data_IF_747706287322
#
_entry.id   IF_747706287322
#
_cell.length_a   1.000
_cell.length_b   1.000
_cell.length_c   1.000
_cell.angle_alpha   90.00
_cell.angle_beta   90.00
_cell.angle_gamma   90.00
#
_symmetry.space_group_name_H-M   'P 1'
#
loop_
_entity.id
_entity.type
_entity.pdbx_description
1 polymer ?
#
# COMPACT_ATOMS: atom_id res chain seq x y z
N UNK A 1 -13.85 -14.42 -4.67
CA UNK A 1 -14.07 -13.65 -5.47
C UNK A 1 -13.22 -12.57 -5.69
N UNK A 2 -12.93 -11.68 -6.79
CA UNK A 2 -11.65 -11.11 -6.95
C UNK A 2 -11.32 -10.21 -5.81
N UNK A 3 -12.64 -9.04 -5.27
CA UNK A 3 -12.72 -8.89 -4.29
C UNK A 3 -13.83 -8.86 -3.05
N UNK A 4 -13.74 -8.55 -2.05
CA UNK A 4 -14.00 -8.47 -0.75
C UNK A 4 -14.83 -7.23 0.11
N UNK A 5 -15.39 -7.04 1.03
CA UNK A 5 -15.60 -6.10 2.03
C UNK A 5 -14.36 -6.63 3.06
N UNK A 6 -13.78 -5.46 3.56
CA UNK A 6 -12.58 -5.68 5.19
C UNK A 6 -13.56 -4.39 5.48
N UNK A 7 -13.24 -4.95 7.22
CA UNK A 7 -12.98 -3.88 7.90
C UNK A 7 -11.59 -3.08 8.24
N UNK A 8 -11.75 -1.59 8.05
CA UNK A 8 -10.54 -0.81 8.11
C UNK A 8 -9.80 -1.24 8.98
N UNK A 9 -8.40 -1.20 9.49
CA UNK A 9 -7.43 -1.27 10.33
C UNK A 9 -7.19 0.46 11.60
N UNK A 10 -7.55 0.35 12.89
CA UNK A 10 -7.58 1.39 13.37
C UNK A 10 -6.02 2.62 12.64
N UNK A 11 -5.31 1.67 12.63
CA UNK A 11 -4.22 2.61 12.17
C UNK A 11 -4.70 3.29 10.19
N UNK A 12 -5.28 2.69 9.94
CA UNK A 12 -5.93 2.88 8.30
C UNK A 12 -6.71 4.05 8.61
N UNK A 13 -7.45 4.10 9.37
CA UNK A 13 -8.33 5.36 9.73
C UNK A 13 -7.98 6.17 10.26
N UNK A 14 -6.84 6.20 11.27
CA UNK A 14 -6.46 6.97 11.61
C UNK A 14 -5.31 8.13 10.54
N UNK A 15 -4.68 6.83 9.81
CA UNK A 15 -3.76 8.04 8.56
C UNK A 15 -4.32 9.12 7.33
N UNK A 16 -5.45 7.91 6.98
CA UNK A 16 -6.36 8.44 6.21
C UNK A 16 -7.23 9.58 6.91
N UNK A 17 -7.81 9.78 8.26
CA UNK A 17 -8.43 11.14 9.23
C UNK A 17 -7.27 12.33 8.58
N UNK A 18 -5.63 11.90 8.95
CA UNK A 18 -4.48 13.10 9.14
C UNK A 18 -4.54 13.84 7.20
N UNK A 19 -4.44 12.28 6.58
CA UNK A 19 -4.46 12.76 4.94
C UNK A 19 -5.60 13.07 4.28
N UNK A 20 -6.45 13.28 4.28
CA UNK A 20 -7.76 13.39 3.48
C UNK A 20 -9.25 14.35 4.54
N UNK A 21 -9.56 14.02 5.79
CA UNK A 21 -10.42 14.05 6.54
C UNK A 21 -9.80 15.34 7.38
N UNK A 22 -9.41 16.38 7.13
CA UNK A 22 -8.68 17.13 8.70
C UNK A 22 -8.67 17.10 9.83
N UNK A 23 -8.07 15.51 9.89
CA UNK A 23 -7.74 14.66 11.22
C UNK A 23 -8.65 14.99 12.25
N UNK A 24 -10.02 14.38 11.50
CA UNK A 24 -11.19 13.88 11.96
C UNK A 24 -11.28 12.70 11.58
N UNK A 25 -11.61 11.38 12.41
CA UNK A 25 -11.86 9.85 12.30
C UNK A 25 -12.98 9.53 12.06
N UNK A 26 -14.01 10.31 12.68
CA UNK A 26 -15.41 10.20 12.36
C UNK A 26 -15.76 10.23 10.61
N UNK A 27 -14.94 10.93 9.99
CA UNK A 27 -14.88 10.94 8.52
C UNK A 27 -14.84 9.98 8.06
N UNK A 28 -14.12 9.01 8.08
CA UNK A 28 -13.47 7.71 7.56
C UNK A 28 -14.33 6.64 7.75
N UNK A 29 -14.54 6.05 6.53
CA UNK A 29 -15.20 4.61 6.87
C UNK A 29 -14.59 3.76 7.20
N UNK A 30 -15.22 3.08 7.76
CA UNK A 30 -15.11 1.83 8.87
C UNK A 30 -14.59 0.44 7.54
N UNK A 31 -15.10 0.63 6.54
CA UNK A 31 -14.83 -0.61 5.56
C UNK A 31 -14.59 -0.08 4.61
N UNK A 32 -14.20 -1.32 3.96
CA UNK A 32 -13.51 -0.63 2.11
C UNK A 32 -13.92 -2.62 1.61
N UNK A 33 -14.38 -2.07 0.22
CA UNK A 33 -13.87 -2.65 -0.73
C UNK A 33 -12.93 -3.03 -1.27
N UNK A 34 -12.03 -4.16 -1.28
CA UNK A 34 -11.00 -4.14 -2.00
C UNK A 34 -10.98 -5.40 -2.59
N UNK A 35 -9.75 -5.34 -3.84
CA UNK A 35 -9.08 -6.69 -4.30
C UNK A 35 -8.10 -7.66 -3.86
N UNK A 36 -8.83 -8.83 -4.18
CA UNK A 36 -7.70 -9.95 -3.95
C UNK A 36 -6.19 -10.11 -4.40
N UNK A 37 -4.94 -10.08 -3.79
CA UNK A 37 -3.95 -10.39 -4.18
C UNK A 37 -3.58 -10.74 -5.45
N UNK A 38 -4.52 -12.10 -5.31
CA UNK A 38 -4.49 -12.93 -7.04
C UNK A 38 -4.64 -11.99 -8.18
N UNK A 39 -5.64 -11.55 -7.86
CA UNK A 39 -6.19 -10.58 -9.20
C UNK A 39 -5.04 -8.97 -9.38
N UNK A 40 -4.71 -8.87 -8.34
CA UNK A 40 -3.29 -7.96 -8.54
C UNK A 40 -1.98 -8.55 -9.19
N UNK A 41 -1.69 -10.08 -8.54
CA UNK A 41 -0.79 -10.50 -9.56
C UNK A 41 -1.21 -11.16 -10.58
N UNK A 42 -2.13 -11.23 -10.80
CA UNK A 42 -2.35 -11.78 -12.35
C UNK A 42 -2.29 -10.64 -13.62
N UNK A 43 -2.01 -9.23 -13.36
CA UNK A 43 -1.71 -8.13 -14.10
C UNK A 43 -0.52 -8.55 -14.85
N UNK A 44 -0.62 -7.93 -15.98
CA UNK A 44 0.86 -8.25 -16.92
C UNK A 44 2.05 -7.24 -16.60
N UNK A 45 1.59 -6.09 -15.74
CA UNK A 45 2.32 -5.09 -15.35
C UNK A 45 2.11 -4.72 -13.69
N UNK A 46 3.04 -4.46 -13.21
CA UNK A 46 2.80 -3.94 -11.97
C UNK A 46 3.77 -2.43 -11.07
N UNK A 47 3.30 -1.50 -10.95
CA UNK A 47 3.73 -0.37 -10.44
C UNK A 47 3.64 -0.09 -8.95
N UNK A 48 4.46 -0.25 -8.14
CA UNK A 48 4.12 0.02 -6.76
C UNK A 48 4.62 1.37 -6.38
N UNK A 49 4.05 2.61 -6.12
CA UNK A 49 4.19 3.93 -5.78
C UNK A 49 4.61 3.80 -3.63
N UNK A 50 6.04 4.00 -3.72
CA UNK A 50 6.10 4.62 -2.44
C UNK A 50 6.47 6.05 -2.09
N UNK A 51 5.82 6.64 -1.41
CA UNK A 51 5.83 8.21 -1.31
C UNK A 51 5.78 8.57 0.39
N UNK A 52 6.24 8.13 1.26
CA UNK A 52 6.53 8.25 2.17
C UNK A 52 7.40 7.36 3.36
N UNK A 53 7.91 8.57 3.99
CA UNK A 53 9.49 8.28 4.90
C UNK A 53 8.54 7.34 5.85
N UNK A 54 7.71 7.01 5.92
CA UNK A 54 6.94 5.74 7.04
C UNK A 54 7.24 4.30 6.22
N UNK A 55 7.43 4.60 5.17
CA UNK A 55 7.51 3.08 4.23
C UNK A 55 9.13 2.33 3.85
N UNK A 56 9.92 3.01 4.47
CA UNK A 56 11.63 2.69 4.49
C UNK A 56 11.64 1.39 5.12
N UNK A 57 11.09 1.34 5.96
CA UNK A 57 11.16 -0.18 7.01
C UNK A 57 10.32 -1.44 5.82
N UNK A 58 9.16 -1.18 5.36
CA UNK A 58 8.91 -2.49 4.61
C UNK A 58 9.44 -2.22 3.58
N UNK A 59 9.97 -1.31 2.74
CA UNK A 59 10.80 -1.53 2.02
C UNK A 59 12.01 -1.78 1.57
N UNK A 60 12.63 -1.74 2.90
CA UNK A 60 13.89 -2.65 3.29
C UNK A 60 13.93 -3.72 3.28
N UNK A 61 12.66 -4.20 4.12
CA UNK A 61 12.16 -6.12 4.15
C UNK A 61 12.01 -6.78 2.89
N UNK A 62 11.52 -5.75 1.49
CA UNK A 62 11.19 -6.23 0.47
C UNK A 62 12.43 -6.27 -0.23
N UNK A 63 13.68 -5.55 -0.35
CA UNK A 63 15.02 -5.48 -0.99
C UNK A 63 15.63 -6.60 -0.28
N UNK A 64 15.29 -6.93 0.70
CA UNK A 64 16.10 -7.94 1.82
C UNK A 64 15.68 -9.60 1.27
N UNK A 65 14.46 -9.27 0.58
CA UNK A 65 14.07 -10.59 -0.84
C UNK A 65 13.39 -11.58 0.64
N UNK A 66 12.48 -10.83 1.29
CA UNK A 66 11.50 -11.77 2.18
C UNK A 66 10.17 -11.66 1.54
N UNK A 67 9.10 -12.80 1.13
CA UNK A 67 8.37 -12.67 1.04
C UNK A 67 7.13 -13.22 1.99
N UNK A 68 6.21 -12.60 2.46
CA UNK A 68 5.29 -12.45 3.53
C UNK A 68 4.04 -12.16 3.59
N UNK A 69 2.92 -12.92 4.16
CA UNK A 69 1.48 -12.49 3.95
C UNK A 69 1.34 -11.26 4.95
N UNK A 70 1.94 -10.98 5.55
CA UNK A 70 1.85 -9.89 6.29
C UNK A 70 2.74 -8.45 5.40
N UNK A 71 3.47 -8.63 4.78
CA UNK A 71 3.64 -7.81 4.09
C UNK A 71 3.43 -7.90 2.82
N UNK A 72 2.25 -7.76 1.90
CA UNK A 72 1.36 -8.08 0.68
C UNK A 72 2.53 -7.58 -0.40
N UNK A 73 2.56 -6.51 -0.21
CA UNK A 73 3.87 -5.68 -1.78
C UNK A 73 5.16 -6.78 -1.63
N UNK A 74 5.46 -7.54 -0.53
CA UNK A 74 6.62 -8.31 -0.86
C UNK A 74 5.92 -9.53 -2.01
N UNK A 75 4.76 -9.89 -2.40
CA UNK A 75 4.42 -10.78 -3.35
C UNK A 75 5.48 -10.31 -4.65
N UNK A 76 5.74 -9.14 -4.62
CA UNK A 76 5.54 -8.22 -6.14
C UNK A 76 7.49 -8.60 -6.52
N UNK A 77 8.17 -9.38 -5.67
CA UNK A 77 9.28 -10.30 -5.48
C UNK A 77 8.81 -11.10 -7.00
N UNK A 78 8.09 -11.75 -7.01
CA UNK A 78 8.17 -13.17 -7.64
C UNK A 78 7.57 -12.62 -9.19
N UNK A 79 7.00 -11.43 -9.38
CA UNK A 79 5.84 -10.96 -10.48
C UNK A 79 7.16 -11.06 -11.64
N UNK A 80 7.45 -10.97 -12.67
CA UNK A 80 7.98 -11.04 -13.87
C UNK A 80 8.05 -9.97 -14.28
N UNK A 81 7.04 -8.89 -14.28
CA UNK A 81 7.29 -7.72 -14.52
C UNK A 81 6.35 -6.61 -13.70
N UNK A 82 7.51 -6.19 -12.50
CA UNK A 82 7.16 -5.75 -11.48
C UNK A 82 8.00 -4.46 -11.39
N UNK A 83 7.79 -3.51 -10.88
CA UNK A 83 8.74 -2.38 -10.54
C UNK A 83 8.14 -1.61 -8.61
N UNK A 84 8.99 -1.14 -8.27
CA UNK A 84 8.98 -0.20 -7.12
C UNK A 84 9.75 0.68 -7.23
N UNK A 85 9.20 2.17 -7.23
CA UNK A 85 9.40 3.51 -7.39
C UNK A 85 8.90 4.02 -5.88
N UNK A 86 10.27 4.23 -5.29
CA UNK A 86 10.28 4.80 -4.29
C UNK A 86 11.18 6.48 -4.35
N UNK A 87 9.80 7.66 -3.71
CA UNK A 87 10.76 8.80 -3.83
C UNK A 87 11.44 9.53 -2.81
N UNK A 88 12.59 9.36 -2.83
CA UNK A 88 13.50 10.33 -1.95
C UNK A 88 12.83 11.82 -1.66
N UNK A 89 12.73 12.41 -2.50
CA UNK A 89 12.31 13.52 -2.88
C UNK A 89 11.28 14.29 -2.83
N UNK A 90 10.86 15.66 -1.57
CA UNK A 90 10.05 16.36 -1.77
C UNK A 90 10.08 17.56 -2.94
N UNK A 91 9.30 17.30 -3.72
CA UNK A 91 9.01 18.75 -4.84
C UNK A 91 8.13 19.37 -3.56
N UNK A 92 8.91 20.54 -3.74
CA UNK A 92 8.23 21.21 -2.66
C UNK A 92 8.32 22.91 -3.13
N UNK A 93 6.75 23.36 -3.88
CA UNK A 93 6.56 23.95 -4.25
C UNK A 93 6.71 24.07 -5.99
N UNK A 94 5.49 24.79 -6.89
CA UNK A 94 5.70 25.13 -7.94
C UNK A 94 5.17 26.67 -7.45
#
# INVERSE_FOLDING_TARGET
>A
FPSRVIALAPLTIATNARLTAGNDPSMVPTKAITMGMKSILDAEQILLLACFKEQQQPLSVIKAGRITPELPASFLLKHPNSQIVYTKDTIATL
#
